data_IF_799545588828
#
_entry.id   IF_799545588828
#
_cell.length_a   1.000
_cell.length_b   1.000
_cell.length_c   1.000
_cell.angle_alpha   90.00
_cell.angle_beta   90.00
_cell.angle_gamma   90.00
#
_symmetry.space_group_name_H-M   'P 1'
#
loop_
_entity.id
_entity.type
_entity.pdbx_description
1 polymer ?
#
# COMPACT_ATOMS: atom_id res chain seq x y z
N UNK A 1 -15.05 9.97 -10.68
CA UNK A 1 -15.61 8.72 -9.32
C UNK A 1 -14.50 8.02 -8.94
N UNK A 2 -14.54 7.90 -8.15
CA UNK A 2 -13.07 7.04 -7.26
C UNK A 2 -13.41 6.04 -6.42
N UNK A 3 -12.89 4.80 -7.16
CA UNK A 3 -13.25 3.78 -6.17
C UNK A 3 -12.33 3.21 -5.47
N UNK A 4 -12.08 1.75 -4.36
CA UNK A 4 -11.03 1.29 -4.00
C UNK A 4 -11.39 0.18 -3.50
N UNK A 5 -10.19 -0.77 -3.73
CA UNK A 5 -10.56 -1.88 -3.07
C UNK A 5 -8.89 -2.15 -1.99
N UNK A 6 -9.65 -2.50 -0.64
CA UNK A 6 -8.93 -2.71 0.76
C UNK A 6 -8.17 -4.39 0.90
N UNK A 7 -6.94 -4.12 1.08
CA UNK A 7 -6.54 -5.78 1.59
C UNK A 7 -5.90 -5.47 2.82
N UNK A 8 -5.55 -6.46 3.59
CA UNK A 8 -5.18 -6.74 4.76
C UNK A 8 -3.66 -7.49 4.85
N UNK A 9 -2.16 -6.89 5.44
CA UNK A 9 -1.17 -7.54 5.31
C UNK A 9 -0.73 -7.33 6.91
N UNK A 10 -0.26 -8.74 7.15
CA UNK A 10 -0.41 -9.05 8.49
C UNK A 10 1.82 -9.36 8.08
N UNK A 11 2.21 -8.49 8.89
CA UNK A 11 3.80 -7.91 8.09
C UNK A 11 4.61 -7.49 9.48
N UNK A 12 5.58 -8.00 9.27
CA UNK A 12 7.19 -6.99 10.22
C UNK A 12 7.55 -6.00 10.29
N UNK A 13 7.91 -5.03 11.09
CA UNK A 13 8.68 -3.89 10.33
C UNK A 13 9.51 -3.73 11.49
N UNK A 14 10.87 -3.03 11.52
CA UNK A 14 11.59 -1.56 12.48
C UNK A 14 11.82 -0.70 11.38
N UNK A 15 12.15 0.21 12.71
CA UNK A 15 12.36 1.27 11.66
C UNK A 15 13.71 1.87 12.12
N UNK A 16 14.37 1.87 11.11
CA UNK A 16 16.27 1.96 11.33
C UNK A 16 17.04 3.07 11.68
N UNK A 17 15.99 4.17 11.26
CA UNK A 17 16.69 5.19 11.19
C UNK A 17 15.62 6.53 12.21
N UNK A 18 15.02 6.00 13.40
CA UNK A 18 14.32 6.77 14.04
C UNK A 18 15.83 7.04 15.57
N UNK A 19 15.33 8.13 15.91
CA UNK A 19 16.29 8.42 17.24
C UNK A 19 16.46 7.11 18.24
N UNK A 20 17.87 6.93 18.42
CA UNK A 20 18.29 5.80 19.74
C UNK A 20 17.11 5.98 20.59
N UNK A 21 16.87 4.46 21.08
CA UNK A 21 15.60 4.40 22.12
C UNK A 21 14.30 4.33 22.27
N UNK A 22 13.87 4.57 20.24
CA UNK A 22 13.00 4.54 20.03
C UNK A 22 12.11 3.46 20.25
N UNK A 23 11.08 2.91 20.40
CA UNK A 23 10.25 1.88 20.55
C UNK A 23 10.19 1.50 18.97
N UNK A 24 10.00 2.08 18.08
CA UNK A 24 10.08 1.71 16.57
C UNK A 24 11.40 0.81 15.97
N UNK A 25 12.40 1.50 16.98
CA UNK A 25 13.92 0.74 16.56
C UNK A 25 13.92 -0.80 16.27
N UNK A 26 12.38 -1.46 17.26
CA UNK A 26 12.57 -3.07 17.66
C UNK A 26 11.82 -3.45 16.39
N UNK A 27 11.69 -4.64 16.25
CA UNK A 27 10.93 -5.50 15.35
C UNK A 27 9.51 -5.74 15.98
N UNK A 28 8.63 -5.47 15.42
CA UNK A 28 7.14 -5.23 15.85
C UNK A 28 6.37 -5.59 14.25
N UNK A 29 4.98 -6.04 14.88
CA UNK A 29 3.71 -6.19 13.59
C UNK A 29 2.97 -5.76 13.72
N UNK A 30 2.63 -5.29 12.49
CA UNK A 30 1.44 -4.53 12.23
C UNK A 30 0.20 -5.47 11.36
N UNK A 31 -1.37 -4.99 11.64
CA UNK A 31 -2.09 -5.61 10.58
C UNK A 31 -2.35 -4.13 9.61
N UNK A 32 -1.56 -3.81 8.63
CA UNK A 32 -1.69 -2.68 8.00
C UNK A 32 -2.96 -3.47 6.76
N UNK A 33 -3.30 -2.25 6.59
CA UNK A 33 -4.54 -1.92 5.91
C UNK A 33 -3.85 -1.09 4.58
N UNK A 34 -3.95 -1.83 3.33
CA UNK A 34 -3.30 -0.94 1.98
C UNK A 34 -4.93 -0.83 1.26
N UNK A 35 -5.06 0.52 0.95
CA UNK A 35 -6.80 0.49 0.07
C UNK A 35 -5.78 1.07 -1.44
N UNK A 36 -6.07 0.52 -2.31
CA UNK A 36 -5.56 0.83 -3.58
C UNK A 36 -7.20 1.55 -4.46
N UNK A 37 -6.69 2.89 -4.38
CA UNK A 37 -7.60 3.93 -5.30
C UNK A 37 -7.51 4.62 -6.75
N UNK A 38 -8.29 3.83 -7.66
CA UNK A 38 -8.48 4.18 -8.76
C UNK A 38 -9.98 5.34 -9.19
N UNK A 39 -9.67 6.08 -10.19
CA UNK A 39 -10.33 7.47 -10.56
C UNK A 39 -10.92 7.43 -12.36
N UNK A 40 -12.01 7.24 -12.80
CA UNK A 40 -12.22 7.72 -13.99
C UNK A 40 -14.00 7.88 -14.02
N UNK A 41 -14.06 7.96 -15.59
CA UNK A 41 -15.76 7.68 -15.58
C UNK A 41 -16.21 6.26 -15.34
N UNK A 42 -17.68 6.44 -14.93
CA UNK A 42 -18.24 4.97 -14.51
C UNK A 42 -18.73 4.86 -16.20
N UNK A 43 -18.39 3.91 -16.78
CA UNK A 43 -18.45 2.99 -17.86
C UNK A 43 -20.43 2.99 -17.95
N UNK A 44 -21.19 3.86 -18.91
CA UNK A 44 -22.41 3.73 -18.85
C UNK A 44 -23.48 2.52 -19.02
N UNK A 45 -22.51 1.22 -19.43
CA UNK A 45 -22.88 -0.06 -20.46
C UNK A 45 -22.62 -0.98 -19.15
N UNK A 46 -20.91 -1.21 -18.39
CA UNK A 46 -21.34 -2.32 -17.65
C UNK A 46 -21.37 -1.05 -15.87
N UNK A 47 -21.54 0.05 -15.86
CA UNK A 47 -21.64 0.81 -14.57
C UNK A 47 -20.50 0.32 -13.31
N UNK A 48 -19.67 0.34 -13.62
CA UNK A 48 -18.34 0.26 -13.04
C UNK A 48 -17.26 1.58 -13.81
N UNK A 49 -16.23 1.91 -12.75
CA UNK A 49 -15.13 2.50 -13.74
C UNK A 49 -14.08 1.56 -13.88
N UNK A 50 -13.87 0.58 -13.01
CA UNK A 50 -12.86 -0.31 -13.42
C UNK A 50 -13.26 -1.74 -12.72
N UNK A 51 -13.10 -2.69 -12.96
CA UNK A 51 -13.42 -4.08 -12.48
C UNK A 51 -12.05 -4.03 -10.90
N UNK A 52 -13.09 -4.47 -9.82
CA UNK A 52 -12.26 -4.90 -8.94
C UNK A 52 -11.43 -6.40 -9.03
N UNK A 53 -11.66 -6.76 -9.87
CA UNK A 53 -10.75 -8.29 -9.93
C UNK A 53 -9.69 -7.80 -10.50
N UNK A 54 -9.50 -6.65 -11.16
CA UNK A 54 -8.15 -6.01 -12.25
C UNK A 54 -7.51 -5.57 -11.08
N UNK A 55 -8.20 -5.21 -10.19
CA UNK A 55 -7.06 -4.53 -9.02
C UNK A 55 -6.08 -5.44 -8.46
N UNK A 56 -7.32 -6.78 -7.64
CA UNK A 56 -6.88 -7.62 -7.03
C UNK A 56 -5.64 -8.28 -7.52
N UNK A 57 -5.78 -8.53 -8.81
CA UNK A 57 -4.57 -9.42 -10.07
C UNK A 57 -3.62 -8.32 -10.10
N UNK A 58 -3.95 -7.23 -10.25
CA UNK A 58 -2.50 -6.30 -10.09
C UNK A 58 -1.80 -6.07 -9.10
N UNK A 59 -2.43 -5.89 -7.66
CA UNK A 59 -1.61 -6.60 -6.09
C UNK A 59 -1.07 -7.48 -5.75
N UNK A 60 -1.54 -8.57 -6.63
CA UNK A 60 -1.31 -9.60 -6.13
C UNK A 60 0.09 -10.28 -5.74
N UNK A 61 1.00 -9.64 -6.55
CA UNK A 61 2.49 -10.14 -6.97
C UNK A 61 2.44 -8.89 -5.86
N UNK A 62 2.55 -7.97 -5.11
CA UNK A 62 3.06 -7.52 -4.19
C UNK A 62 2.65 -7.48 -2.74
N UNK A 63 0.98 -8.23 -2.78
CA UNK A 63 1.04 -8.74 -1.38
C UNK A 63 1.43 -9.80 -1.35
N UNK A 64 2.29 -11.05 -2.46
CA UNK A 64 2.60 -11.66 -1.80
C UNK A 64 4.58 -11.32 -1.14
N UNK A 65 4.83 -10.24 -1.51
CA UNK A 65 6.18 -10.03 -1.04
C UNK A 65 6.20 -9.10 -0.01
N UNK A 66 4.96 -8.65 0.55
CA UNK A 66 4.53 -8.36 1.29
C UNK A 66 3.96 -8.29 2.82
N UNK A 67 2.99 -9.77 2.76
CA UNK A 67 1.61 -10.28 3.60
C UNK A 67 2.60 -11.70 4.31
N UNK A 68 2.83 -11.29 5.63
CA UNK A 68 3.79 -12.52 6.48
C UNK A 68 5.06 -12.50 6.00
N UNK A 69 5.70 -11.12 5.60
CA UNK A 69 6.75 -11.08 5.84
C UNK A 69 7.82 -10.05 6.55
N UNK A 70 9.16 -9.91 6.52
CA UNK A 70 9.64 -8.70 7.51
C UNK A 70 9.94 -7.77 5.93
N UNK A 71 9.41 -6.49 6.33
CA UNK A 71 8.99 -5.51 5.34
C UNK A 71 10.97 -4.84 5.35
N UNK A 72 11.78 -4.63 6.05
CA UNK A 72 12.96 -4.60 6.01
C UNK A 72 13.50 -5.11 4.88
N UNK A 73 13.61 -6.53 4.81
CA UNK A 73 13.96 -7.24 3.94
C UNK A 73 13.57 -7.41 2.39
N UNK A 74 12.21 -6.63 2.01
CA UNK A 74 11.74 -6.13 1.37
C UNK A 74 12.49 -5.26 0.33
N UNK A 75 13.28 -5.39 -0.87
CA UNK A 75 13.91 -4.68 -1.94
C UNK A 75 13.14 -3.31 -2.22
N UNK A 76 14.09 -2.14 -1.94
CA UNK A 76 13.03 -0.46 -1.78
C UNK A 76 12.16 -0.57 -0.36
N UNK A 77 11.92 -1.75 0.50
CA UNK A 77 11.64 -0.93 1.52
C UNK A 77 12.71 -0.98 2.79
N UNK A 78 13.89 -0.92 2.84
CA UNK A 78 14.84 -1.20 3.88
C UNK A 78 14.55 -0.15 5.26
N UNK A 79 13.90 0.78 4.50
CA UNK A 79 13.11 1.72 5.78
C UNK A 79 11.77 1.95 5.40
N UNK A 80 11.03 1.04 6.23
CA UNK A 80 9.47 0.74 5.99
C UNK A 80 8.82 1.23 6.67
N UNK A 81 8.75 2.86 6.54
CA UNK A 81 7.23 3.63 7.02
C UNK A 81 6.34 3.16 6.73
N UNK A 82 4.62 3.91 6.61
CA UNK A 82 3.76 3.72 5.71
C UNK A 82 4.50 4.41 5.03
N UNK A 83 4.61 5.85 5.12
CA UNK A 83 5.04 6.71 3.82
C UNK A 83 5.86 6.07 2.43
N UNK A 84 6.47 5.39 3.56
CA UNK A 84 7.76 4.35 2.10
C UNK A 84 6.87 3.54 1.37
N UNK A 85 5.83 2.33 2.53
CA UNK A 85 5.11 1.47 1.83
C UNK A 85 4.43 2.04 1.30
N UNK A 86 3.53 3.02 0.78
CA UNK A 86 2.91 4.00 0.15
C UNK A 86 3.37 4.14 -1.13
N UNK A 87 4.97 4.73 -0.99
CA UNK A 87 5.37 5.15 -2.24
C UNK A 87 5.82 3.91 -3.31
N UNK A 88 6.54 2.65 -2.03
CA UNK A 88 6.46 1.88 -3.06
C UNK A 88 5.66 1.11 -3.45
N UNK A 89 4.32 0.90 -3.06
CA UNK A 89 2.98 0.01 -4.01
C UNK A 89 3.22 1.18 -4.76
N UNK A 90 3.09 2.42 -4.66
CA UNK A 90 2.34 3.27 -6.52
C UNK A 90 3.21 3.00 -6.87
N UNK A 91 4.70 3.04 -7.00
CA UNK A 91 5.93 3.09 -7.87
C UNK A 91 5.56 1.62 -9.22
N UNK A 92 5.17 1.08 -8.22
CA UNK A 92 4.78 -0.66 -8.68
C UNK A 92 3.58 -1.05 -9.24
N UNK A 93 2.14 -0.29 -9.05
CA UNK A 93 1.16 -0.63 -9.43
C UNK A 93 0.68 0.49 -10.53
N UNK A 94 1.01 1.95 -10.40
CA UNK A 94 0.84 3.03 -11.37
C UNK A 94 1.66 2.52 -13.00
N UNK A 95 2.06 1.51 -13.09
CA UNK A 95 3.06 1.32 -14.59
C UNK A 95 1.29 0.11 -14.89
N UNK A 96 1.05 -0.66 -14.14
CA UNK A 96 -0.04 -1.73 -14.72
C UNK A 96 -1.71 -1.20 -14.58
N UNK A 97 -2.03 -0.05 -13.71
CA UNK A 97 -3.10 0.51 -13.30
C UNK A 97 -3.29 2.11 -13.53
N UNK A 98 -2.88 2.32 -14.61
CA UNK A 98 -3.20 3.56 -15.20
C UNK A 98 -4.18 4.52 -14.55
N UNK A 99 -5.30 4.23 -13.92
CA UNK A 99 -5.81 4.68 -13.23
C UNK A 99 -6.22 4.91 -11.94
N UNK A 100 -4.65 4.37 -11.68
CA UNK A 100 -4.53 4.66 -10.18
C UNK A 100 -4.38 5.99 -9.87
N UNK A 101 -5.12 6.21 -8.78
CA UNK A 101 -4.93 7.76 -8.31
C UNK A 101 -4.66 7.91 -7.07
N UNK A 102 -4.64 7.27 -5.79
CA UNK A 102 -3.70 7.18 -4.61
C UNK A 102 -3.87 5.51 -4.02
N UNK A 103 -2.86 5.56 -2.96
CA UNK A 103 -3.05 4.61 -2.10
C UNK A 103 -2.72 5.16 -0.62
N UNK A 104 -3.67 4.33 0.30
CA UNK A 104 -4.12 4.37 1.56
C UNK A 104 -3.09 3.25 2.39
N UNK A 105 -2.61 4.16 3.36
CA UNK A 105 -1.69 2.61 4.22
C UNK A 105 -2.56 2.99 5.33
N UNK A 106 -2.79 2.19 6.19
CA UNK A 106 -3.37 1.96 7.44
C UNK A 106 -2.33 1.22 8.51
N UNK A 107 -1.84 2.22 9.21
CA UNK A 107 -0.91 1.31 10.26
C UNK A 107 -1.39 0.68 11.27
N UNK A 108 -2.32 1.68 11.55
CA UNK A 108 -3.11 1.29 12.78
C UNK A 108 -4.48 2.02 12.51
N UNK A 109 -5.58 1.95 13.13
CA UNK A 109 -6.99 2.21 12.99
C UNK A 109 -6.97 3.79 12.90
N UNK A 110 -5.81 4.42 13.47
CA UNK A 110 -5.76 5.72 13.84
C UNK A 110 -4.47 6.67 13.23
N UNK A 111 -3.61 5.70 12.42
CA UNK A 111 -2.71 6.46 11.65
C UNK A 111 -2.76 5.68 10.49
N UNK A 112 -1.98 6.58 9.46
CA UNK A 112 -1.62 6.05 8.06
C UNK A 112 -1.18 7.25 7.16
N UNK A 113 -1.13 6.93 6.32
CA UNK A 113 -0.70 7.65 4.85
C UNK A 113 -1.84 7.55 3.71
N UNK A 114 -1.60 8.50 3.26
CA UNK A 114 -2.02 8.74 2.21
C UNK A 114 -1.31 9.21 0.74
N UNK A 115 -0.79 8.32 -0.38
CA UNK A 115 -0.19 8.84 -1.14
C UNK A 115 -0.68 9.06 -2.70
N UNK A 116 -0.04 10.32 -3.56
CA UNK A 116 -0.72 10.73 -4.68
C UNK A 116 -0.60 10.86 -6.01
N UNK A 117 1.21 10.29 -5.65
CA UNK A 117 2.17 10.39 -6.58
C UNK A 117 2.80 11.35 -6.50
N UNK A 118 3.09 12.47 -5.84
CA UNK A 118 3.54 13.91 -5.71
C UNK A 118 4.24 13.76 -4.04
N UNK A 119 5.14 13.91 -3.89
CA UNK A 119 6.05 14.12 -2.87
C UNK A 119 6.92 13.28 -3.09
#
# INVERSE_FOLDING_TARGET
MDIFKAFTLESAHRLPNVPPGHKCARIHGHSFRVEIHVSGEVDPHVGWVQDFADIKAAFQPLFEQLDHNYLNEVAGLENPTSENLAKWVWDRLKPVLPLLSKIVVHETCTCGAVYSGCG
#
